data_IF_865341073582
#
_entry.id   IF_865341073582
#
_cell.length_a   1.000
_cell.length_b   1.000
_cell.length_c   1.000
_cell.angle_alpha   90.00
_cell.angle_beta   90.00
_cell.angle_gamma   90.00
#
_symmetry.space_group_name_H-M   'P 1'
#
loop_
_entity.id
_entity.type
_entity.pdbx_description
1 polymer ?
#
# COMPACT_ATOMS: atom_id res chain seq x y z
N UNK A 1 0.71 0.86 25.69
CA UNK A 1 0.92 0.46 24.40
C UNK A 1 0.70 -0.94 23.70
N UNK A 2 0.21 -1.65 23.10
CA UNK A 2 -0.21 -2.84 22.44
C UNK A 2 0.84 -2.77 21.06
N UNK A 3 1.68 -4.25 21.47
CA UNK A 3 2.49 -4.65 20.08
C UNK A 3 2.02 -6.00 19.98
N UNK A 4 1.20 -6.36 18.27
CA UNK A 4 0.77 -7.12 17.73
C UNK A 4 2.38 -7.68 17.42
N UNK A 5 2.61 -9.35 17.36
CA UNK A 5 3.61 -10.23 16.78
C UNK A 5 3.84 -9.80 15.31
N UNK A 6 2.66 -9.72 14.37
CA UNK A 6 2.68 -9.12 13.01
C UNK A 6 1.73 -7.78 12.61
N UNK A 7 2.76 -6.66 12.61
CA UNK A 7 1.84 -5.43 12.37
C UNK A 7 0.87 -5.15 10.75
N UNK A 8 1.84 -6.27 9.98
CA UNK A 8 1.31 -6.23 8.70
C UNK A 8 -0.27 -7.05 8.45
N UNK A 9 -0.15 -7.94 9.46
CA UNK A 9 -1.08 -8.84 9.65
C UNK A 9 -2.47 -7.80 10.26
N UNK A 10 -2.42 -6.62 10.42
CA UNK A 10 -3.90 -6.01 11.24
C UNK A 10 -4.33 -5.15 10.25
N UNK A 11 -5.74 -5.44 10.56
CA UNK A 11 -7.30 -5.16 9.62
C UNK A 11 -7.09 -3.70 9.68
N UNK A 12 -6.89 -2.62 8.35
CA UNK A 12 -7.38 -1.49 8.47
C UNK A 12 -8.91 -1.03 9.08
N UNK A 13 -9.29 -0.60 9.74
CA UNK A 13 -10.76 -0.48 10.30
C UNK A 13 -11.04 1.15 9.63
N UNK A 14 -9.84 2.05 9.58
CA UNK A 14 -10.05 3.54 8.96
C UNK A 14 -8.75 4.19 8.87
N UNK A 15 -8.36 5.33 8.76
CA UNK A 15 -7.67 6.26 8.22
C UNK A 15 -6.64 6.01 9.11
N UNK A 16 -6.08 6.10 9.71
CA UNK A 16 -5.71 5.60 10.85
C UNK A 16 -5.16 4.19 12.35
N UNK A 17 -6.44 3.86 11.84
CA UNK A 17 -7.34 3.09 13.04
C UNK A 17 -7.15 1.37 12.59
N UNK A 18 -6.55 0.47 12.77
CA UNK A 18 -6.22 -0.61 13.31
C UNK A 18 -6.96 -1.64 13.99
N UNK A 19 -7.42 -2.65 13.58
CA UNK A 19 -8.10 -3.90 14.66
C UNK A 19 -7.44 -4.85 14.13
N UNK A 20 -7.46 -6.06 15.44
CA UNK A 20 -6.33 -7.38 15.66
C UNK A 20 -7.51 -8.06 14.13
N UNK A 21 -6.79 -8.82 13.58
CA UNK A 21 -7.36 -10.21 12.74
C UNK A 21 -6.40 -11.54 13.06
N UNK A 22 -6.71 -12.80 12.68
CA UNK A 22 -6.45 -13.55 12.73
C UNK A 22 -4.70 -14.09 12.77
N UNK A 23 -4.22 -13.08 11.87
CA UNK A 23 -2.99 -12.62 10.74
C UNK A 23 -2.11 -11.83 11.86
N UNK A 24 -2.73 -11.04 12.39
CA UNK A 24 -1.77 -10.21 13.70
C UNK A 24 -1.20 -10.78 14.86
N UNK A 25 -1.87 -11.99 15.21
CA UNK A 25 -1.81 -12.72 16.09
C UNK A 25 -2.28 -12.31 17.40
N UNK A 26 -2.08 -12.31 18.74
CA UNK A 26 -3.19 -11.92 19.53
C UNK A 26 -1.97 -10.48 20.32
N UNK A 27 -3.02 -9.58 20.64
CA UNK A 27 -2.26 -8.22 21.56
C UNK A 27 -1.45 -8.33 22.40
N UNK A 28 -0.71 -8.28 22.39
CA UNK A 28 0.67 -7.85 23.56
C UNK A 28 0.25 -6.55 24.43
N UNK A 29 0.03 -6.45 25.33
CA UNK A 29 -0.43 -5.29 26.37
C UNK A 29 0.97 -4.75 27.53
N UNK A 30 1.29 -3.96 27.53
CA UNK A 30 2.76 -3.45 28.33
C UNK A 30 2.56 -1.76 28.26
N UNK A 31 3.30 -1.44 29.51
CA UNK A 31 3.28 0.19 29.56
C UNK A 31 4.47 0.98 28.53
N UNK A 32 4.46 2.28 28.46
CA UNK A 32 5.37 2.43 27.73
C UNK A 32 6.51 2.96 28.69
N UNK A 33 7.69 2.53 28.07
CA UNK A 33 9.21 2.50 28.98
C UNK A 33 9.46 1.64 29.32
N UNK A 34 8.98 0.38 29.12
CA UNK A 34 9.08 -0.83 29.85
C UNK A 34 9.17 -2.06 28.99
N UNK A 35 10.41 -2.60 28.81
CA UNK A 35 10.54 -3.33 28.01
C UNK A 35 11.14 -3.33 26.83
N UNK A 36 10.00 -3.63 25.28
CA UNK A 36 10.49 -3.82 24.18
C UNK A 36 9.53 -2.60 23.37
N UNK A 37 8.52 -2.10 24.76
CA UNK A 37 7.99 -0.96 23.93
C UNK A 37 9.21 0.44 24.36
N UNK A 38 8.52 1.49 22.91
CA UNK A 38 9.44 2.65 22.86
C UNK A 38 8.89 3.50 24.14
N UNK A 39 9.73 4.78 24.40
CA UNK A 39 9.39 5.86 25.07
C UNK A 39 8.44 6.65 24.32
N UNK A 40 6.94 7.63 25.17
CA UNK A 40 6.33 8.15 25.04
C UNK A 40 7.41 10.15 24.79
N UNK A 41 7.44 10.25 23.86
CA UNK A 41 7.92 12.05 23.36
C UNK A 41 6.68 12.66 23.49
N UNK A 42 5.91 13.64 24.55
CA UNK A 42 5.33 14.08 24.41
C UNK A 42 5.06 15.55 24.02
N UNK A 43 4.60 16.28 23.08
CA UNK A 43 4.45 17.09 22.49
C UNK A 43 5.33 16.96 20.70
N UNK A 44 5.72 15.23 20.24
CA UNK A 44 6.04 14.93 19.01
C UNK A 44 5.10 14.72 18.40
N UNK A 45 4.57 14.69 17.34
CA UNK A 45 3.68 14.19 16.28
C UNK A 45 4.61 13.28 15.24
N UNK A 46 4.31 12.06 14.85
CA UNK A 46 4.74 10.96 14.23
C UNK A 46 4.58 11.76 12.69
N UNK A 47 5.39 11.81 11.96
CA UNK A 47 5.28 12.23 10.16
C UNK A 47 5.07 11.01 9.64
N UNK A 48 4.33 11.17 8.18
CA UNK A 48 3.97 10.24 7.58
C UNK A 48 5.82 9.46 7.13
N UNK A 49 5.51 8.16 6.82
CA UNK A 49 7.10 7.68 6.72
C UNK A 49 6.69 7.77 4.75
N UNK A 50 6.05 8.20 4.85
CA UNK A 50 5.54 8.08 2.56
C UNK A 50 6.62 9.11 2.20
N UNK A 51 7.64 8.53 1.43
CA UNK A 51 7.98 9.94 0.34
C UNK A 51 7.30 10.49 -1.08
N UNK A 52 7.04 11.42 -0.85
CA UNK A 52 5.91 12.17 -1.63
C UNK A 52 6.95 11.95 -3.25
N UNK A 53 7.84 11.84 -3.06
CA UNK A 53 8.59 11.93 -4.63
C UNK A 53 8.25 10.09 -5.18
N UNK A 54 9.02 9.64 -4.49
CA UNK A 54 9.14 8.07 -4.67
C UNK A 54 7.30 7.44 -4.94
N UNK A 55 6.20 8.00 -4.35
CA UNK A 55 4.73 7.60 -4.60
C UNK A 55 4.59 8.13 -5.95
N UNK A 56 4.99 9.33 -6.52
CA UNK A 56 5.09 10.29 -8.15
C UNK A 56 5.30 9.61 -8.99
N UNK A 57 7.00 9.20 -8.24
CA UNK A 57 7.29 8.20 -9.46
C UNK A 57 6.62 6.85 -9.89
N UNK A 58 6.23 6.42 -8.67
CA UNK A 58 5.09 5.32 -8.78
C UNK A 58 3.94 5.46 -9.87
N UNK A 59 3.54 6.42 -9.36
CA UNK A 59 2.16 6.52 -10.27
C UNK A 59 2.46 7.01 -11.39
N UNK A 60 3.62 7.54 -11.73
CA UNK A 60 4.12 7.80 -13.07
C UNK A 60 4.45 6.70 -13.81
N UNK A 61 5.04 5.56 -12.94
CA UNK A 61 5.38 4.72 -13.61
C UNK A 61 4.09 3.43 -13.79
N UNK A 62 3.29 3.84 -13.02
CA UNK A 62 1.85 2.81 -13.48
C UNK A 62 0.93 3.12 -14.37
N UNK A 63 0.97 4.56 -14.30
CA UNK A 63 0.57 5.44 -15.49
C UNK A 63 0.78 5.14 -16.81
N UNK A 64 2.64 5.21 -17.06
CA UNK A 64 2.92 4.78 -18.04
C UNK A 64 3.02 3.29 -18.60
N UNK A 65 2.54 2.30 -17.94
CA UNK A 65 2.59 0.72 -17.95
C UNK A 65 1.14 0.70 -18.53
N UNK A 66 -0.10 1.42 -17.89
CA UNK A 66 -1.26 1.57 -18.39
C UNK A 66 -1.27 1.60 -19.64
N UNK A 67 -1.01 2.83 -20.00
CA UNK A 67 -0.96 3.84 -21.32
C UNK A 67 -0.30 2.45 -22.13
N UNK A 68 0.48 2.14 -21.88
CA UNK A 68 1.68 1.23 -23.00
C UNK A 68 0.80 0.11 -23.36
N UNK A 69 0.22 -0.55 -22.28
CA UNK A 69 -0.94 -1.59 -22.40
C UNK A 69 -2.23 -1.44 -23.32
N UNK A 70 -2.99 0.44 -22.91
CA UNK A 70 -3.76 0.63 -23.77
C UNK A 70 -3.20 0.45 -25.43
N UNK A 71 -2.40 1.27 -25.75
CA UNK A 71 -1.96 1.35 -27.11
C UNK A 71 -1.44 0.22 -27.77
N UNK A 72 -0.87 -1.37 -26.89
CA UNK A 72 -0.65 -2.55 -27.59
C UNK A 72 -2.05 -2.67 -27.97
N UNK A 73 -3.58 -2.92 -27.04
CA UNK A 73 -4.55 -3.10 -27.49
C UNK A 73 -5.28 -2.75 -28.37
N UNK A 74 -4.92 -1.28 -28.59
CA UNK A 74 -5.34 -0.27 -29.76
C UNK A 74 -4.94 -0.78 -31.16
N UNK A 75 -3.46 -1.47 -31.12
CA UNK A 75 -2.85 -2.29 -32.15
C UNK A 75 -3.25 -3.27 -32.45
N UNK A 76 -3.32 -4.37 -31.44
CA UNK A 76 -4.05 -5.46 -31.96
C UNK A 76 -5.26 -5.51 -32.10
N UNK A 77 -6.30 -4.43 -31.78
CA UNK A 77 -8.08 -4.51 -32.56
C UNK A 77 -7.63 -4.20 -33.76
N UNK A 78 -6.91 -2.70 -34.09
CA UNK A 78 -6.65 -2.49 -35.70
C UNK A 78 -5.79 -3.77 -36.32
N UNK A 79 -5.28 -4.76 -35.65
CA UNK A 79 -4.39 -5.42 -36.97
C UNK A 79 -5.60 -6.61 -37.02
N UNK A 80 -6.44 -7.46 -36.05
CA UNK A 80 -7.92 -8.21 -36.14
C UNK A 80 -8.53 -7.14 -37.65
N UNK A 81 -8.80 -6.12 -37.09
CA UNK A 81 -9.67 -5.40 -38.24
C UNK A 81 -9.47 -5.71 -39.29
N UNK A 82 -8.01 -5.56 -39.71
CA UNK A 82 -7.30 -5.05 -41.22
C UNK A 82 -7.40 -6.85 -41.55
N UNK A 83 -6.82 -7.85 -40.83
CA UNK A 83 -7.25 -9.18 -41.05
C UNK A 83 -8.69 -9.58 -41.34
N UNK A 84 -9.58 -8.85 -40.76
CA UNK A 84 -11.39 -9.20 -41.73
C UNK A 84 -11.54 -8.81 -42.90
N UNK A 85 -10.73 -8.12 -43.17
CA UNK A 85 -10.81 -6.99 -44.36
C UNK A 85 -10.45 -7.31 -45.28
N UNK A 86 -9.34 -8.47 -45.83
CA UNK A 86 -8.72 -9.13 -46.53
C UNK A 86 -9.52 -10.15 -47.01
N UNK A 87 -10.11 -10.35 -46.44
CA UNK A 87 -11.12 -11.74 -46.94
C UNK A 87 -12.18 -11.35 -47.55
#
# INVERSE_FOLDING_TARGET
MVRFPNSQGLSQVGDTSWKQSIDSGEPVAGEAGSGTFGGINSSALEQSNTNLTNELVDLITAQRNYQANSRALEVNSTIQQSILQIR
#
